data_IF_887393087990
#
_entry.id   IF_887393087990
#
_cell.length_a   1.000
_cell.length_b   1.000
_cell.length_c   1.000
_cell.angle_alpha   90.00
_cell.angle_beta   90.00
_cell.angle_gamma   90.00
#
_symmetry.space_group_name_H-M   'P 1'
#
loop_
_entity.id
_entity.type
_entity.pdbx_description
1 polymer ?
#
# COMPACT_ATOMS: atom_id res chain seq x y z
N UNK A 1 35.61 18.21 28.22
CA UNK A 1 35.39 19.39 27.26
C UNK A 1 34.14 19.65 26.73
N UNK A 2 33.65 20.52 26.62
CA UNK A 2 32.29 21.13 26.96
C UNK A 2 31.66 20.70 24.98
N UNK A 3 30.80 20.58 24.69
CA UNK A 3 30.01 20.71 23.49
C UNK A 3 30.59 21.49 22.72
N UNK A 4 30.71 23.22 22.64
CA UNK A 4 31.06 23.97 22.02
C UNK A 4 32.98 24.02 22.05
N UNK A 5 33.85 23.65 22.62
CA UNK A 5 35.04 22.99 22.79
C UNK A 5 34.99 21.87 21.31
N UNK A 6 34.37 20.89 21.32
CA UNK A 6 34.46 20.06 20.33
C UNK A 6 34.16 19.97 19.14
N UNK A 7 33.43 20.73 18.98
CA UNK A 7 32.81 21.68 17.84
C UNK A 7 33.82 22.55 17.10
N UNK A 8 34.33 23.45 18.02
CA UNK A 8 35.83 24.20 17.83
C UNK A 8 37.20 23.49 17.38
N UNK A 9 37.24 22.43 18.08
CA UNK A 9 38.09 21.53 17.60
C UNK A 9 38.00 20.96 15.87
N UNK A 10 36.90 20.57 16.00
CA UNK A 10 36.65 19.72 14.70
C UNK A 10 36.56 20.91 13.29
N UNK A 11 36.08 22.13 13.68
CA UNK A 11 35.73 23.53 12.86
C UNK A 11 37.25 23.78 12.10
N UNK A 12 38.74 23.40 13.57
CA UNK A 12 39.73 24.26 12.86
C UNK A 12 40.32 22.80 12.20
N UNK A 13 40.14 21.59 12.66
CA UNK A 13 40.33 20.55 11.49
C UNK A 13 39.90 20.37 10.38
N UNK A 14 39.26 21.08 9.34
CA UNK A 14 38.41 21.19 8.31
C UNK A 14 39.40 22.65 7.75
N UNK A 15 40.06 23.14 8.30
CA UNK A 15 40.38 24.70 7.75
C UNK A 15 42.05 24.28 7.15
N UNK A 16 42.85 23.38 7.83
CA UNK A 16 44.07 23.23 7.55
C UNK A 16 43.74 22.23 6.19
N UNK A 17 42.62 21.69 5.31
CA UNK A 17 42.53 20.92 4.33
C UNK A 17 42.09 21.41 3.14
N UNK A 18 42.28 22.61 2.96
CA UNK A 18 42.03 23.28 1.62
C UNK A 18 43.16 24.41 1.12
N UNK A 19 43.92 23.51 0.19
CA UNK A 19 44.84 24.41 -1.13
C UNK A 19 43.71 25.04 -1.71
N UNK A 20 43.55 26.73 -1.96
CA UNK A 20 43.02 27.15 -2.74
C UNK A 20 43.66 27.35 -4.20
N UNK A 21 42.42 26.59 -4.89
CA UNK A 21 42.30 26.26 -6.58
C UNK A 21 42.45 27.92 -7.38
N UNK A 22 43.43 27.84 -8.00
CA UNK A 22 43.51 28.90 -8.86
C UNK A 22 42.20 28.90 -9.71
N UNK A 23 42.54 31.10 -10.14
CA UNK A 23 41.26 31.59 -10.38
C UNK A 23 40.99 31.02 -11.79
N UNK A 24 39.68 30.45 -12.34
CA UNK A 24 39.40 30.26 -13.67
C UNK A 24 39.20 31.44 -14.01
N UNK A 25 39.90 31.61 -15.86
CA UNK A 25 39.82 32.68 -16.94
C UNK A 25 38.30 32.77 -17.50
N UNK A 26 37.80 33.88 -17.45
CA UNK A 26 36.80 34.08 -17.82
C UNK A 26 36.48 34.19 -19.57
N UNK A 27 36.10 32.86 -20.45
CA UNK A 27 35.55 33.15 -21.80
C UNK A 27 34.67 33.74 -21.97
N UNK A 28 34.67 34.13 -23.23
CA UNK A 28 33.80 35.61 -23.41
C UNK A 28 32.50 35.03 -24.44
N UNK A 29 31.44 35.70 -24.30
CA UNK A 29 30.28 35.10 -24.88
C UNK A 29 30.11 35.12 -26.38
N UNK A 30 29.83 34.38 -26.88
CA UNK A 30 29.44 34.09 -27.73
C UNK A 30 28.70 34.92 -28.98
N UNK A 31 28.96 35.64 -29.96
CA UNK A 31 28.12 36.34 -30.82
C UNK A 31 27.11 35.81 -31.68
N UNK A 32 25.96 36.48 -31.30
CA UNK A 32 25.41 36.09 -32.93
C UNK A 32 25.57 36.27 -34.21
N UNK A 33 25.33 35.16 -35.42
CA UNK A 33 25.66 35.30 -36.39
C UNK A 33 24.13 34.86 -37.32
N UNK A 34 23.47 35.64 -37.81
CA UNK A 34 22.08 35.81 -38.95
C UNK A 34 22.72 34.93 -39.84
N UNK A 35 22.06 34.04 -40.81
CA UNK A 35 22.29 33.37 -41.80
C UNK A 35 20.49 33.18 -42.70
N UNK A 36 19.85 33.84 -43.49
CA UNK A 36 18.74 34.10 -43.79
C UNK A 36 18.41 32.60 -45.08
N UNK A 37 16.94 32.43 -45.01
CA UNK A 37 16.60 31.27 -45.84
C UNK A 37 16.75 31.22 -47.17
N UNK A 38 17.41 29.92 -48.29
CA UNK A 38 17.22 30.05 -49.96
C UNK A 38 15.98 28.84 -50.09
N UNK A 39 15.54 29.30 -50.90
CA UNK A 39 14.32 28.33 -51.81
C UNK A 39 14.81 27.27 -52.53
N UNK A 40 14.09 25.95 -52.59
CA UNK A 40 13.74 25.77 -54.24
C UNK A 40 13.69 23.96 -53.72
N UNK A 41 12.72 23.09 -54.61
CA UNK A 41 12.12 23.91 -55.44
C UNK A 41 10.72 22.62 -55.53
N UNK A 42 9.82 22.48 -56.52
CA UNK A 42 8.26 21.45 -55.91
C UNK A 42 8.02 21.07 -57.64
N UNK A 43 8.01 19.90 -57.68
CA UNK A 43 7.33 19.40 -59.21
C UNK A 43 7.60 17.52 -58.58
N UNK A 44 6.25 17.00 -59.31
CA UNK A 44 4.98 17.00 -59.78
C UNK A 44 4.25 15.51 -59.55
N UNK A 45 3.01 15.56 -59.72
CA UNK A 45 2.35 14.19 -59.24
C UNK A 45 2.31 13.07 -60.64
N UNK A 46 1.82 12.28 -60.48
CA UNK A 46 0.34 11.82 -60.94
C UNK A 46 -0.58 10.92 -60.07
N UNK A 47 -1.19 10.90 -60.74
CA UNK A 47 -2.68 10.02 -59.65
C UNK A 47 -2.85 8.89 -59.95
N UNK A 48 -3.57 7.72 -59.13
CA UNK A 48 -4.54 6.80 -59.90
C UNK A 48 -4.63 5.26 -58.59
N UNK A 49 -5.65 5.20 -58.13
CA UNK A 49 -6.73 4.53 -57.76
C UNK A 49 -6.17 2.68 -57.42
N UNK A 50 -6.90 2.38 -56.50
CA UNK A 50 -7.87 2.10 -56.06
C UNK A 50 -7.97 1.69 -54.41
N UNK A 51 -8.84 1.53 -53.46
CA UNK A 51 -10.12 1.45 -53.19
C UNK A 51 -10.70 1.50 -51.77
N UNK A 52 -12.16 1.74 -51.71
CA UNK A 52 -12.75 1.65 -50.45
C UNK A 52 -14.22 0.72 -50.38
N UNK A 53 -14.17 0.34 -49.55
CA UNK A 53 -14.95 -0.37 -49.12
C UNK A 53 -15.71 -0.75 -47.76
N UNK A 54 -17.08 -0.07 -47.54
CA UNK A 54 -17.62 0.44 -46.52
C UNK A 54 -18.99 -1.14 -46.46
N UNK A 55 -19.58 -0.80 -45.95
CA UNK A 55 -21.19 -1.55 -45.68
C UNK A 55 -21.12 -1.89 -43.80
N UNK A 56 -21.43 -1.55 -42.65
CA UNK A 56 -22.91 -1.05 -42.34
C UNK A 56 -23.88 -2.26 -42.24
N UNK A 57 -23.97 -2.25 -40.88
CA UNK A 57 -25.27 -3.25 -40.73
C UNK A 57 -26.31 -2.56 -39.51
N UNK A 58 -27.64 -2.74 -40.04
CA UNK A 58 -28.61 -1.68 -39.66
C UNK A 58 -29.49 -2.77 -37.91
N UNK A 59 -30.16 -2.01 -38.13
CA UNK A 59 -31.39 -2.56 -36.47
C UNK A 59 -32.20 -3.16 -37.04
N UNK A 60 -33.18 -4.21 -36.52
CA UNK A 60 -34.33 -4.96 -36.71
C UNK A 60 -34.31 -5.31 -35.17
N UNK A 61 -36.11 -5.08 -34.49
CA UNK A 61 -37.29 -4.88 -35.29
C UNK A 61 -38.03 -6.12 -34.67
N UNK A 62 -39.38 -5.49 -33.44
CA UNK A 62 -40.09 -6.26 -32.90
C UNK A 62 -40.71 -7.13 -34.05
N UNK A 63 -41.41 -8.30 -33.70
CA UNK A 63 -42.77 -8.73 -33.53
C UNK A 63 -42.93 -10.03 -32.85
N UNK A 64 -43.76 -10.18 -31.92
CA UNK A 64 -45.25 -10.83 -31.58
C UNK A 64 -44.73 -12.61 -31.85
N UNK A 65 -45.74 -13.14 -30.56
CA UNK A 65 -46.60 -13.92 -30.16
C UNK A 65 -47.30 -15.13 -31.24
N UNK A 66 -46.88 -16.21 -30.94
CA UNK A 66 -48.07 -17.31 -30.97
C UNK A 66 -47.91 -18.42 -29.55
N UNK A 67 -47.93 -19.26 -28.71
CA UNK A 67 -49.24 -19.62 -27.81
C UNK A 67 -49.36 -21.32 -28.22
N UNK A 68 -49.75 -21.94 -26.69
CA UNK A 68 -50.16 -23.31 -26.92
C UNK A 68 -50.62 -23.48 -25.27
N UNK A 69 -51.78 -23.78 -25.31
CA UNK A 69 -52.28 -24.14 -23.99
C UNK A 69 -51.75 -25.07 -22.96
N UNK A 70 -51.95 -25.23 -22.10
CA UNK A 70 -53.03 -25.46 -20.62
C UNK A 70 -52.58 -26.64 -19.81
N UNK A 71 -53.27 -26.08 -18.01
CA UNK A 71 -54.08 -25.27 -17.42
C UNK A 71 -53.93 -25.57 -15.82
N UNK A 72 -54.59 -25.11 -15.03
CA UNK A 72 -54.80 -25.40 -13.67
C UNK A 72 -55.30 -26.81 -13.33
N UNK A 73 -55.36 -26.99 -11.68
CA UNK A 73 -55.99 -26.41 -11.06
C UNK A 73 -55.74 -26.88 -9.46
N UNK A 74 -55.85 -26.42 -8.05
CA UNK A 74 -56.17 -26.66 -7.05
C UNK A 74 -55.22 -27.56 -5.97
N UNK A 75 -54.81 -27.09 -5.20
CA UNK A 75 -54.77 -27.46 -3.34
C UNK A 75 -55.62 -28.96 -3.03
N UNK A 76 -55.17 -29.25 -1.74
CA UNK A 76 -55.61 -29.61 -0.77
C UNK A 76 -54.39 -30.43 0.95
N UNK A 77 -54.54 -29.98 1.50
CA UNK A 77 -54.78 -30.78 3.11
C UNK A 77 -54.16 -31.73 3.11
N UNK A 78 -52.84 -31.88 4.44
CA UNK A 78 -52.20 -32.89 4.37
C UNK A 78 -53.26 -34.42 5.32
N UNK A 79 -52.85 -35.23 6.03
CA UNK A 79 -52.46 -35.46 7.62
C UNK A 79 -51.17 -35.73 8.34
N UNK A 80 -51.31 -35.99 9.28
CA UNK A 80 -50.03 -36.34 10.51
C UNK A 80 -49.23 -37.20 10.18
N UNK A 81 -48.26 -37.63 10.87
CA UNK A 81 -47.81 -38.96 10.75
C UNK A 81 -46.06 -38.79 12.36
N UNK A 82 -46.38 -38.86 12.98
CA UNK A 82 -45.49 -39.13 14.23
C UNK A 82 -44.56 -39.94 14.72
N UNK A 83 -43.40 -40.06 13.98
CA UNK A 83 -42.27 -41.02 14.36
C UNK A 83 -41.02 -40.62 15.26
N UNK A 84 -40.61 -40.91 16.26
CA UNK A 84 -39.94 -40.70 17.17
C UNK A 84 -38.73 -41.34 16.86
N UNK A 85 -37.63 -40.87 16.34
CA UNK A 85 -36.31 -41.33 15.96
C UNK A 85 -35.05 -40.55 16.20
N UNK A 86 -34.16 -41.53 16.51
CA UNK A 86 -32.80 -41.58 17.33
C UNK A 86 -32.06 -40.31 16.96
N UNK A 87 -31.52 -39.58 17.38
CA UNK A 87 -30.29 -38.50 17.74
C UNK A 87 -29.35 -39.38 16.67
N UNK A 88 -29.72 -39.50 15.64
CA UNK A 88 -27.78 -40.28 15.11
C UNK A 88 -27.01 -38.53 14.69
N UNK A 89 -25.89 -39.12 15.31
CA UNK A 89 -24.78 -38.05 15.40
C UNK A 89 -24.36 -37.79 14.04
N UNK A 90 -24.50 -36.93 13.17
CA UNK A 90 -23.96 -36.31 12.02
C UNK A 90 -22.63 -36.03 11.77
N UNK A 91 -22.26 -37.14 11.15
CA UNK A 91 -20.36 -36.76 10.88
C UNK A 91 -20.04 -35.46 10.72
N UNK A 92 -19.10 -35.23 11.04
CA UNK A 92 -18.79 -32.56 10.34
C UNK A 92 -18.47 -33.25 9.32
N UNK A 93 -19.01 -33.30 8.16
CA UNK A 93 -18.82 -33.15 6.75
C UNK A 93 -16.98 -32.21 6.72
N UNK A 94 -16.09 -33.18 6.86
CA UNK A 94 -14.72 -32.85 6.39
C UNK A 94 -14.51 -32.74 5.25
N UNK A 95 -14.43 -31.04 4.71
CA UNK A 95 -13.86 -30.75 3.50
C UNK A 95 -12.79 -31.98 2.69
N UNK A 96 -13.10 -32.48 1.99
CA UNK A 96 -12.65 -33.66 0.93
C UNK A 96 -11.07 -32.43 0.53
N UNK A 97 -10.21 -33.39 0.36
CA UNK A 97 -8.65 -32.75 -0.35
C UNK A 97 -9.08 -32.00 -1.70
N UNK A 98 -10.34 -32.07 -2.66
CA UNK A 98 -10.11 -31.52 -3.41
C UNK A 98 -11.34 -30.16 -3.23
N UNK A 99 -11.63 -29.63 -2.01
CA UNK A 99 -12.99 -29.06 -2.18
C UNK A 99 -11.79 -27.62 -1.97
N UNK A 100 -10.18 -27.94 -2.18
CA UNK A 100 -9.78 -26.65 -2.07
C UNK A 100 -9.13 -26.79 -3.58
N UNK A 101 -9.52 -25.91 -4.87
CA UNK A 101 -8.87 -25.58 -5.88
C UNK A 101 -7.10 -25.62 -5.80
N UNK A 102 -6.53 -26.18 -6.47
CA UNK A 102 -5.15 -26.06 -6.68
C UNK A 102 -5.13 -24.45 -7.05
N UNK A 103 -4.49 -23.00 -6.99
CA UNK A 103 -4.48 -21.89 -7.55
C UNK A 103 -5.18 -21.88 -8.54
N UNK A 104 -6.72 -21.67 -8.46
CA UNK A 104 -7.40 -21.56 -9.98
C UNK A 104 -7.56 -20.47 -10.74
N UNK A 105 -6.78 -20.83 -12.00
CA UNK A 105 -7.00 -20.28 -13.26
C UNK A 105 -6.23 -18.66 -12.99
N UNK A 106 -5.09 -18.42 -13.95
CA UNK A 106 -4.44 -17.46 -14.22
C UNK A 106 -5.30 -15.67 -14.45
N UNK A 107 -5.78 -15.22 -13.26
CA UNK A 107 -7.04 -14.17 -13.25
C UNK A 107 -5.78 -12.97 -13.39
N UNK A 108 -5.77 -12.67 -14.86
CA UNK A 108 -5.16 -11.21 -15.06
C UNK A 108 -5.37 -10.12 -14.28
N UNK A 109 -4.23 -9.10 -14.04
CA UNK A 109 -4.74 -7.90 -13.45
C UNK A 109 -5.94 -7.54 -13.50
N UNK A 110 -6.59 -6.90 -14.93
CA UNK A 110 -7.93 -6.61 -15.38
C UNK A 110 -8.96 -7.07 -14.45
N UNK A 111 -8.79 -8.81 -13.84
CA UNK A 111 -9.81 -9.59 -13.49
C UNK A 111 -10.07 -8.75 -12.11
N UNK A 112 -8.93 -8.87 -11.18
CA UNK A 112 -9.18 -8.02 -10.02
C UNK A 112 -9.59 -6.79 -9.89
N UNK A 113 -9.01 -5.80 -10.77
CA UNK A 113 -9.55 -4.53 -11.02
C UNK A 113 -10.88 -3.97 -11.46
N UNK A 114 -11.78 -5.13 -11.43
CA UNK A 114 -13.22 -5.30 -11.80
C UNK A 114 -14.40 -5.11 -10.58
N UNK A 115 -13.76 -5.55 -9.67
CA UNK A 115 -14.99 -5.80 -8.38
C UNK A 115 -14.48 -4.33 -7.48
N UNK A 116 -15.88 -3.49 -8.00
CA UNK A 116 -16.04 -2.81 -7.15
C UNK A 116 -16.81 -2.97 -6.03
N UNK A 117 -16.84 -2.92 -4.31
CA UNK A 117 -17.18 -3.25 -3.02
C UNK A 117 -18.32 -2.39 -2.73
N UNK A 118 -19.21 -2.93 -2.63
CA UNK A 118 -20.06 -1.94 -1.58
C UNK A 118 -20.08 -1.78 -0.48
N UNK A 119 -19.96 -0.30 0.24
CA UNK A 119 -19.85 0.46 1.37
C UNK A 119 -20.92 -1.59 2.67
N UNK A 120 -22.06 -1.56 2.32
CA UNK A 120 -22.26 -3.21 2.81
C UNK A 120 -21.61 -3.66 3.07
N UNK A 121 -20.64 -4.70 2.05
CA UNK A 121 -20.10 -5.64 2.15
C UNK A 121 -18.71 -5.46 2.48
N UNK A 122 -18.33 -4.49 3.36
CA UNK A 122 -17.07 -4.39 3.77
C UNK A 122 -16.99 -5.17 5.34
N UNK A 123 -15.62 -5.67 5.44
CA UNK A 123 -15.46 -6.08 7.13
C UNK A 123 -15.40 -4.68 7.68
N UNK A 124 -15.90 -5.43 9.08
CA UNK A 124 -16.13 -3.88 9.82
C UNK A 124 -14.61 -3.30 10.59
N UNK A 125 -14.00 -4.25 10.67
CA UNK A 125 -12.53 -4.01 10.51
C UNK A 125 -11.69 -3.05 9.93
N UNK A 126 -12.44 -2.80 8.34
CA UNK A 126 -12.05 -2.21 7.44
C UNK A 126 -13.40 -0.92 7.60
N UNK A 127 -14.57 -1.25 8.12
CA UNK A 127 -15.13 -0.15 8.11
C UNK A 127 -14.61 0.94 9.25
N UNK A 128 -14.46 0.46 10.45
CA UNK A 128 -13.76 1.17 11.56
C UNK A 128 -12.47 1.76 11.39
N UNK A 129 -12.05 1.44 10.49
CA UNK A 129 -10.49 2.02 9.44
C UNK A 129 -10.94 2.91 8.84
N UNK A 130 -11.81 3.18 7.98
CA UNK A 130 -12.47 4.05 7.05
C UNK A 130 -12.89 5.30 7.96
N UNK A 131 -13.71 5.35 8.49
CA UNK A 131 -14.24 6.18 9.66
C UNK A 131 -13.21 7.15 10.48
N UNK A 132 -12.07 6.48 11.03
CA UNK A 132 -11.12 6.96 11.22
C UNK A 132 -10.41 7.88 10.48
N UNK A 133 -10.41 7.39 9.20
CA UNK A 133 -9.67 7.95 8.02
C UNK A 133 -10.37 9.39 7.75
N UNK A 134 -11.84 9.30 7.73
CA UNK A 134 -12.77 10.39 7.25
C UNK A 134 -12.60 11.15 8.46
N UNK A 135 -12.75 11.02 9.90
CA UNK A 135 -12.35 11.51 10.85
C UNK A 135 -11.17 12.78 10.70
N UNK A 136 -10.21 12.53 9.76
CA UNK A 136 -8.98 12.62 9.82
C UNK A 136 -9.04 13.82 8.70
N UNK A 137 -9.91 12.95 7.28
CA UNK A 137 -10.26 14.19 6.30
C UNK A 137 -11.21 15.26 6.31
N UNK A 138 -12.03 15.30 7.29
CA UNK A 138 -12.76 16.59 7.83
C UNK A 138 -11.53 17.94 8.40
N UNK A 139 -10.60 16.65 9.53
CA UNK A 139 -9.64 17.36 10.34
C UNK A 139 -9.43 17.50 11.33
N UNK A 140 -10.25 16.21 11.90
CA UNK A 140 -10.69 16.02 13.24
C UNK A 140 -9.65 15.09 14.08
N UNK A 141 -9.02 16.66 15.36
CA UNK A 141 -8.07 16.09 15.65
C UNK A 141 -6.82 15.76 15.25
N UNK A 142 -6.42 16.64 13.88
CA UNK A 142 -5.13 16.23 13.31
C UNK A 142 -3.65 17.08 14.17
N UNK A 143 -4.39 18.16 15.15
CA UNK A 143 -3.35 18.89 15.58
C UNK A 143 -3.40 18.07 17.26
N UNK A 144 -2.65 18.38 18.22
CA UNK A 144 -2.39 17.96 19.41
C UNK A 144 -2.75 19.32 20.59
N UNK A 145 -3.14 19.61 21.54
CA UNK A 145 -3.74 21.10 21.96
C UNK A 145 -2.35 21.50 22.48
N UNK A 146 -1.72 21.23 22.45
CA UNK A 146 -0.04 21.76 22.78
C UNK A 146 0.52 22.65 21.38
N UNK A 147 -0.02 22.63 20.18
CA UNK A 147 0.22 22.99 19.29
C UNK A 147 -0.16 24.39 19.14
N UNK A 148 -1.80 24.76 20.01
CA UNK A 148 -2.18 26.44 20.10
C UNK A 148 -1.46 27.00 20.51
N UNK A 149 -0.66 27.16 21.17
CA UNK A 149 0.29 28.75 21.62
C UNK A 149 1.10 29.01 20.45
N UNK A 150 1.62 27.75 19.86
CA UNK A 150 2.54 28.05 18.60
C UNK A 150 1.92 28.28 17.32
N UNK A 151 0.74 27.53 16.92
CA UNK A 151 0.63 28.17 16.01
C UNK A 151 -0.20 29.68 15.85
N UNK A 152 -0.94 30.33 16.90
CA UNK A 152 -1.14 31.43 17.22
C UNK A 152 -0.11 32.52 17.73
N UNK A 153 0.65 32.46 18.22
CA UNK A 153 1.96 32.97 18.35
C UNK A 153 2.50 33.70 17.13
N UNK A 154 2.95 32.58 16.06
CA UNK A 154 3.17 32.77 14.91
C UNK A 154 2.31 33.59 13.77
N UNK A 155 0.97 33.64 14.12
CA UNK A 155 0.04 34.26 12.88
C UNK A 155 0.42 35.39 12.74
N UNK A 156 1.69 36.22 13.23
CA UNK A 156 2.15 37.70 12.57
C UNK A 156 3.61 37.46 11.44
N UNK A 157 3.66 36.01 11.37
CA UNK A 157 4.64 35.77 9.88
C UNK A 157 4.38 35.16 9.00
N UNK A 158 4.33 36.20 8.15
CA UNK A 158 3.91 35.83 6.70
C UNK A 158 4.21 34.21 6.04
N UNK A 159 5.04 33.35 6.25
CA UNK A 159 5.53 32.55 5.73
C UNK A 159 4.64 31.28 6.01
N UNK A 160 3.73 31.22 7.32
CA UNK A 160 3.15 30.47 7.86
C UNK A 160 1.21 31.02 7.91
N UNK A 161 0.63 31.48 7.18
CA UNK A 161 0.01 32.50 6.64
C UNK A 161 -1.11 31.14 6.25
N UNK A 162 -0.49 29.80 5.40
CA UNK A 162 -1.69 28.40 4.93
C UNK A 162 -2.11 28.19 6.26
N UNK A 163 -1.43 28.43 7.48
CA UNK A 163 -2.08 27.86 8.52
C UNK A 163 -3.34 28.67 8.99
N UNK A 164 -4.12 29.77 8.88
CA UNK A 164 -5.13 30.17 9.48
C UNK A 164 -6.12 29.81 9.75
N UNK A 165 -6.29 28.45 8.65
CA UNK A 165 -7.16 27.11 8.83
C UNK A 165 -7.22 26.67 10.88
N UNK A 166 -5.78 26.88 11.19
CA UNK A 166 -5.85 26.24 12.39
C UNK A 166 -5.84 27.52 13.95
N UNK A 167 -5.81 28.72 12.83
CA UNK A 167 -6.04 30.14 13.65
C UNK A 167 -7.38 31.26 13.98
N UNK A 168 -8.03 30.82 13.21
CA UNK A 168 -9.23 31.31 13.32
C UNK A 168 -10.69 30.50 13.28
N UNK A 169 -11.86 30.80 13.85
CA UNK A 169 -13.28 30.96 14.07
C UNK A 169 -13.55 29.78 14.81
N UNK A 170 -14.90 30.02 15.24
CA UNK A 170 -16.00 28.32 15.90
C UNK A 170 -15.08 27.08 15.86
N UNK A 171 -14.88 26.88 14.47
CA UNK A 171 -14.44 25.84 13.64
C UNK A 171 -13.10 24.98 14.46
N UNK A 172 -12.19 26.20 14.10
CA UNK A 172 -10.73 25.63 14.64
C UNK A 172 -10.42 24.70 15.68
N UNK A 173 -11.13 24.51 16.71
CA UNK A 173 -11.47 23.95 17.67
C UNK A 173 -11.24 22.06 17.37
N UNK A 174 -12.07 21.65 16.20
CA UNK A 174 -12.72 20.68 15.83
C UNK A 174 -11.19 20.04 15.17
N UNK A 175 -10.06 20.91 15.62
CA UNK A 175 -8.96 20.32 15.03
C UNK A 175 -8.10 19.96 15.86
N UNK A 176 -7.77 20.48 16.94
CA UNK A 176 -6.90 20.21 18.15
C UNK A 176 -7.51 18.58 18.62
N UNK A 177 -6.85 18.23 19.03
CA UNK A 177 -7.33 17.08 19.85
C UNK A 177 -6.24 16.20 20.52
N UNK A 178 -6.10 15.51 21.90
CA UNK A 178 -4.81 15.32 22.95
C UNK A 178 -4.66 14.37 22.28
N UNK A 179 -5.29 13.23 22.19
CA UNK A 179 -5.60 11.66 21.30
C UNK A 179 -4.71 11.93 20.23
N UNK A 180 -4.67 13.02 19.39
CA UNK A 180 -3.33 13.10 18.55
C UNK A 180 -2.51 12.75 18.42
N UNK A 181 -1.84 12.95 19.66
CA UNK A 181 -0.28 12.46 20.44
C UNK A 181 -0.22 10.55 20.26
N UNK A 182 -1.01 9.54 20.19
CA UNK A 182 -1.40 8.71 20.05
C UNK A 182 -1.29 7.74 18.70
N UNK A 183 -1.43 8.50 17.99
CA UNK A 183 -1.48 8.11 16.29
C UNK A 183 0.26 8.30 16.17
N UNK A 184 1.41 9.56 16.99
CA UNK A 184 2.62 9.31 16.65
C UNK A 184 2.75 11.35 16.98
N UNK A 185 4.18 10.97 16.69
CA UNK A 185 4.89 12.82 17.06
C UNK A 185 4.11 13.64 15.65
N UNK A 186 3.78 15.07 16.08
CA UNK A 186 3.14 15.84 15.12
C UNK A 186 4.30 16.43 14.82
N UNK A 187 4.40 17.18 13.11
CA UNK A 187 5.59 17.80 13.24
C UNK A 187 5.49 19.40 13.21
N UNK A 188 6.59 19.81 13.70
CA UNK A 188 6.86 21.62 13.88
C UNK A 188 6.40 22.02 12.47
N UNK A 189 5.94 22.89 12.29
CA UNK A 189 5.50 23.68 11.17
C UNK A 189 6.67 24.03 10.44
N UNK A 190 7.89 24.35 10.43
CA UNK A 190 8.78 24.46 9.66
C UNK A 190 8.85 23.58 8.83
N UNK A 191 8.90 22.24 9.55
CA UNK A 191 9.05 20.50 8.67
C UNK A 191 7.78 20.55 7.38
N UNK A 192 6.35 21.16 7.68
CA UNK A 192 5.07 21.08 6.73
C UNK A 192 5.68 22.32 6.16
N UNK A 193 5.95 23.10 6.64
CA UNK A 193 6.16 24.28 5.48
C UNK A 193 7.17 24.39 4.31
N UNK A 194 8.36 23.81 4.86
CA UNK A 194 9.27 22.89 3.64
C UNK A 194 8.65 22.29 2.69
N UNK A 195 7.96 21.34 3.44
CA UNK A 195 7.65 20.16 2.53
C UNK A 195 6.53 21.11 1.25
N UNK A 196 5.70 21.56 2.10
CA UNK A 196 4.68 22.66 1.44
C UNK A 196 5.12 23.47 0.46
N UNK A 197 6.48 24.22 0.30
CA UNK A 197 7.10 25.11 -0.59
C UNK A 197 7.60 23.89 -1.76
N UNK A 198 8.64 23.32 -1.03
CA UNK A 198 8.89 21.94 -2.10
C UNK A 198 7.67 21.35 -3.24
N UNK A 199 6.48 20.77 -2.33
CA UNK A 199 5.17 20.51 -3.05
C UNK A 199 5.26 21.79 -4.55
N UNK A 200 4.93 22.96 -4.37
CA UNK A 200 4.75 23.95 -5.06
C UNK A 200 5.57 24.18 -5.99
N UNK A 201 6.99 24.27 -5.48
CA UNK A 201 7.90 23.73 -6.94
C UNK A 201 7.98 22.94 -7.53
N UNK A 202 7.69 21.78 -7.14
CA UNK A 202 7.95 20.34 -8.02
C UNK A 202 6.39 20.80 -8.90
N UNK A 203 5.51 20.96 -8.72
CA UNK A 203 4.42 21.32 -9.37
C UNK A 203 4.36 22.44 -10.60
N UNK A 204 5.10 23.62 -10.09
CA UNK A 204 5.38 24.88 -11.40
C UNK A 204 6.41 24.65 -12.10
N UNK A 205 7.45 23.71 -11.55
CA UNK A 205 8.39 23.60 -12.79
C UNK A 205 8.33 22.46 -13.10
N UNK A 206 6.91 21.60 -13.55
CA UNK A 206 6.93 20.31 -13.79
C UNK A 206 8.13 19.25 -13.56
N UNK A 207 8.40 18.98 -12.20
CA UNK A 207 9.43 18.55 -11.78
C UNK A 207 8.79 16.95 -11.81
N UNK A 208 10.14 15.98 -12.35
CA UNK A 208 9.84 14.62 -12.76
C UNK A 208 9.38 13.52 -11.44
N UNK A 209 8.31 12.44 -11.62
CA UNK A 209 8.18 11.64 -10.41
C UNK A 209 9.46 11.45 -9.68
N UNK A 210 10.55 11.17 -9.70
CA UNK A 210 12.23 11.55 -9.31
C UNK A 210 12.27 12.32 -7.94
N UNK A 211 11.71 13.66 -9.14
CA UNK A 211 11.92 14.75 -7.93
C UNK A 211 10.59 14.61 -6.67
N UNK A 212 9.52 14.65 -7.21
CA UNK A 212 8.51 14.20 -6.36
C UNK A 212 8.66 13.49 -5.30
N UNK A 213 9.60 12.33 -5.30
CA UNK A 213 9.65 11.32 -4.67
C UNK A 213 10.76 11.40 -3.53
N UNK A 214 11.92 12.58 -4.53
CA UNK A 214 13.08 13.12 -3.19
C UNK A 214 12.43 14.20 -2.87
N UNK A 215 12.06 15.15 -3.44
CA UNK A 215 11.58 16.16 -2.33
C UNK A 215 10.43 16.80 -1.97
N UNK A 216 9.27 15.72 -2.18
CA UNK A 216 8.13 15.87 -1.34
C UNK A 216 7.46 14.68 -0.61
N UNK A 217 7.55 13.65 -1.80
CA UNK A 217 7.03 11.81 -0.63
C UNK A 217 8.51 11.50 0.18
N UNK A 218 9.30 11.26 0.05
CA UNK A 218 10.16 11.18 1.00
C UNK A 218 10.28 11.65 2.32
N UNK A 219 10.11 13.35 2.41
CA UNK A 219 10.20 13.80 3.36
C UNK A 219 9.22 13.63 4.52
N UNK A 220 7.41 13.87 3.54
CA UNK A 220 6.28 13.14 4.00
C UNK A 220 6.80 11.63 4.84
N UNK A 221 7.45 11.15 4.33
CA UNK A 221 7.37 9.54 5.28
C UNK A 221 8.15 9.48 6.17
N UNK A 222 9.25 10.29 5.78
CA UNK A 222 9.91 10.41 7.20
C UNK A 222 9.36 11.49 8.07
N UNK A 223 8.64 12.44 7.82
CA UNK A 223 8.07 13.18 9.30
C UNK A 223 6.89 12.51 9.22
N UNK A 224 6.32 11.33 9.05
CA UNK A 224 5.26 10.66 9.46
C UNK A 224 5.59 9.22 10.48
N UNK A 225 6.66 8.77 9.85
CA UNK A 225 6.93 7.29 10.08
C UNK A 225 8.46 6.84 11.07
N UNK A 226 8.98 8.13 10.76
CA UNK A 226 10.47 8.39 11.36
C UNK A 226 10.38 9.02 12.85
N UNK A 227 10.99 9.00 14.02
CA UNK A 227 11.21 9.76 15.03
C UNK A 227 11.50 11.60 14.47
N UNK A 228 11.32 11.77 14.54
CA UNK A 228 11.45 13.67 14.59
C UNK A 228 12.87 14.04 15.22
N UNK A 229 13.10 13.37 15.76
CA UNK A 229 14.82 13.86 16.66
C UNK A 229 15.44 12.65 17.01
N UNK A 230 16.53 12.24 17.49
CA UNK A 230 17.84 11.93 17.98
C UNK A 230 18.10 11.27 16.85
N UNK A 231 19.40 10.27 16.92
CA UNK A 231 19.76 9.07 15.50
C UNK A 231 18.11 8.48 14.87
N UNK A 232 18.84 7.84 13.98
CA UNK A 232 17.82 7.10 13.59
C UNK A 232 17.80 5.81 13.41
N UNK A 233 16.97 5.52 15.06
CA UNK A 233 16.55 4.13 15.78
C UNK A 233 15.98 3.34 15.04
N UNK A 234 16.08 1.64 15.23
CA UNK A 234 15.97 0.48 14.25
C UNK A 234 14.81 0.41 14.91
N UNK A 235 13.66 0.58 14.23
CA UNK A 235 12.13 0.39 14.64
C UNK A 235 11.37 -0.69 13.90
N UNK A 236 10.29 -1.27 14.87
CA UNK A 236 9.11 -2.20 13.84
C UNK A 236 8.83 -2.17 12.93
N UNK A 237 8.39 -0.47 12.54
CA UNK A 237 7.57 -0.28 10.93
C UNK A 237 8.62 1.20 10.80
N UNK A 238 9.19 0.85 9.87
CA UNK A 238 9.75 1.90 8.77
C UNK A 238 10.05 1.65 7.31
N UNK A 239 10.03 2.49 6.24
CA UNK A 239 9.85 2.49 5.42
C UNK A 239 11.14 3.04 4.30
N UNK A 240 11.78 1.83 3.05
CA UNK A 240 12.06 2.27 2.20
C UNK A 240 12.03 2.31 0.77
N UNK A 241 12.87 3.10 -0.11
CA UNK A 241 12.73 3.42 -1.46
C UNK A 241 12.66 2.12 -2.23
N UNK A 242 12.00 1.40 -3.00
CA UNK A 242 11.78 0.51 -3.58
C UNK A 242 12.07 0.87 -5.45
N UNK A 243 12.58 2.04 -5.80
CA UNK A 243 13.28 2.67 -7.08
C UNK A 243 13.89 1.56 -7.94
N UNK A 244 14.79 0.97 -7.52
CA UNK A 244 15.53 -0.23 -8.17
C UNK A 244 14.96 -2.09 -8.01
N UNK A 245 13.93 -2.05 -7.32
CA UNK A 245 13.52 -3.14 -6.62
C UNK A 245 12.74 -3.69 -8.37
N UNK A 246 12.71 -5.35 -7.75
CA UNK A 246 11.81 -5.63 -8.88
C UNK A 246 11.19 -7.00 -8.24
N UNK A 247 9.80 -6.91 -8.51
CA UNK A 247 8.95 -8.26 -8.52
C UNK A 247 9.44 -9.48 -8.31
N UNK A 248 9.20 -10.23 -7.15
CA UNK A 248 10.09 -11.98 -7.92
C UNK A 248 8.86 -12.54 -8.55
N UNK A 249 9.47 -12.89 -9.75
CA UNK A 249 8.44 -13.74 -10.98
C UNK A 249 7.75 -14.49 -10.22
N UNK A 250 7.75 -15.27 -9.25
CA UNK A 250 6.68 -16.57 -8.55
C UNK A 250 5.08 -15.29 -7.93
N UNK A 251 6.02 -14.34 -7.80
CA UNK A 251 4.54 -13.42 -7.20
C UNK A 251 4.11 -12.57 -8.38
N UNK A 252 4.49 -12.14 -9.64
CA UNK A 252 4.64 -11.32 -10.48
C UNK A 252 3.21 -12.13 -11.31
N UNK A 253 2.38 -11.10 -11.46
CA UNK A 253 1.21 -11.60 -12.89
C UNK A 253 1.74 -10.70 -13.70
N UNK A 254 2.16 -9.65 -13.49
CA UNK A 254 2.59 -9.20 -15.09
C UNK A 254 4.12 -9.04 -15.47
N UNK A 255 4.41 -10.16 -16.20
CA UNK A 255 5.60 -10.79 -16.52
C UNK A 255 6.20 -9.39 -17.56
N UNK A 256 5.31 -8.61 -18.08
CA UNK A 256 5.65 -7.49 -19.09
C UNK A 256 6.16 -6.49 -18.08
N UNK A 257 5.69 -6.05 -17.14
CA UNK A 257 6.30 -4.73 -15.87
C UNK A 257 6.97 -5.52 -14.64
N UNK A 258 7.80 -6.05 -14.23
CA UNK A 258 8.09 -6.68 -12.95
C UNK A 258 8.95 -5.42 -11.77
N UNK A 259 8.61 -4.32 -12.42
CA UNK A 259 8.56 -3.15 -11.67
C UNK A 259 8.21 -3.12 -10.40
N UNK A 260 9.00 -2.87 -8.76
CA UNK A 260 7.87 -2.71 -7.92
C UNK A 260 7.26 -0.67 -7.74
N UNK A 261 6.68 -0.52 -6.53
CA UNK A 261 6.53 0.49 -5.94
C UNK A 261 7.63 1.15 -5.61
N UNK A 262 7.71 3.31 -5.86
CA UNK A 262 8.53 3.57 -5.44
C UNK A 262 8.97 3.56 -4.00
N UNK A 263 7.97 3.31 -3.06
CA UNK A 263 8.22 2.56 -2.16
C UNK A 263 7.69 1.87 -1.11
N UNK A 264 8.13 1.61 -0.11
CA UNK A 264 7.51 0.17 0.75
C UNK A 264 7.32 0.37 2.41
N UNK A 265 6.16 0.06 3.37
CA UNK A 265 6.33 0.45 4.13
C UNK A 265 6.70 -0.56 5.02
N UNK A 266 7.62 -1.09 5.91
CA UNK A 266 8.05 -2.94 6.13
C UNK A 266 8.15 -2.54 7.50
N UNK A 267 7.66 -4.40 8.32
CA UNK A 267 8.44 -4.40 9.70
C UNK A 267 9.47 -4.93 9.30
N UNK A 268 10.55 -4.54 10.54
CA UNK A 268 11.64 -5.06 10.77
C UNK A 268 11.54 -6.06 12.28
N UNK A 269 11.84 -7.79 11.86
CA UNK A 269 11.68 -8.26 12.54
C UNK A 269 12.60 -8.14 13.80
N UNK A 270 13.99 -7.93 13.49
CA UNK A 270 15.17 -7.47 14.31
C UNK A 270 14.64 -6.81 15.67
N UNK A 271 13.33 -6.05 15.25
CA UNK A 271 12.70 -4.77 16.31
C UNK A 271 11.44 -5.90 17.06
N UNK A 272 11.30 -6.90 16.86
CA UNK A 272 10.25 -7.61 17.52
C UNK A 272 10.94 -7.84 19.31
N UNK A 273 9.78 -7.84 20.10
CA UNK A 273 10.30 -8.09 21.58
C UNK A 273 10.54 -9.23 21.96
N UNK A 274 10.89 -10.53 20.73
CA UNK A 274 11.09 -11.81 20.86
C UNK A 274 12.13 -11.89 19.96
N UNK A 275 13.25 -12.01 20.32
CA UNK A 275 14.67 -12.02 19.55
C UNK A 275 14.11 -13.73 18.79
N UNK A 276 13.43 -14.87 18.70
CA UNK A 276 13.09 -15.64 18.02
C UNK A 276 12.65 -15.37 17.16
N UNK A 277 11.48 -14.39 16.79
CA UNK A 277 10.78 -14.03 15.91
C UNK A 277 11.80 -13.49 14.95
N UNK A 278 12.94 -13.15 14.64
CA UNK A 278 14.01 -12.53 13.66
C UNK A 278 14.56 -14.03 12.97
N UNK A 279 15.16 -14.51 14.03
CA UNK A 279 15.95 -16.36 13.69
C UNK A 279 14.93 -17.47 13.16
N UNK A 280 13.42 -16.87 13.41
CA UNK A 280 12.65 -17.24 12.56
C UNK A 280 12.19 -17.01 10.78
N UNK A 281 12.06 -15.63 10.79
CA UNK A 281 12.10 -15.19 9.84
C UNK A 281 13.46 -15.20 8.69
N UNK A 282 14.98 -15.51 9.50
CA UNK A 282 16.27 -15.59 8.72
C UNK A 282 15.96 -17.20 8.51
N UNK A 283 15.55 -18.27 9.27
CA UNK A 283 15.85 -19.55 8.81
C UNK A 283 14.35 -20.16 7.52
N UNK A 284 13.46 -19.29 7.81
CA UNK A 284 12.19 -19.85 7.24
C UNK A 284 12.38 -18.88 5.59
N UNK A 285 13.10 -17.92 5.67
CA UNK A 285 13.25 -17.54 3.90
C UNK A 285 13.65 -17.93 3.19
N UNK A 286 14.68 -19.15 3.88
CA UNK A 286 15.50 -19.96 2.57
C UNK A 286 14.86 -21.00 2.17
N UNK A 287 13.75 -20.87 2.79
CA UNK A 287 12.19 -22.03 1.90
C UNK A 287 11.51 -21.19 0.74
N UNK A 288 11.72 -19.65 0.71
CA UNK A 288 11.16 -19.04 -0.19
C UNK A 288 12.02 -18.40 -1.44
N UNK A 289 11.40 -18.01 -2.65
CA UNK A 289 11.53 -17.47 -3.78
C UNK A 289 12.48 -16.53 -3.11
N UNK A 290 14.11 -16.62 -4.05
CA UNK A 290 15.16 -15.30 -3.81
C UNK A 290 15.42 -15.73 -2.03
N UNK A 291 15.21 -16.39 -1.10
CA UNK A 291 15.48 -16.11 -0.16
C UNK A 291 14.70 -15.22 0.47
N UNK A 292 13.78 -14.56 0.10
CA UNK A 292 12.97 -13.61 0.84
C UNK A 292 11.61 -13.66 1.14
N UNK A 293 11.43 -12.85 2.20
CA UNK A 293 10.48 -12.97 3.03
C UNK A 293 9.24 -11.84 2.73
N UNK A 294 9.12 -11.54 1.71
CA UNK A 294 8.35 -10.62 1.08
C UNK A 294 8.21 -10.86 -0.52
N UNK A 295 7.65 -9.89 -1.06
CA UNK A 295 7.11 -10.31 -2.81
C UNK A 295 8.15 -9.34 -3.53
N UNK A 296 9.47 -9.18 -3.18
CA UNK A 296 10.49 -8.32 -3.66
C UNK A 296 12.05 -8.62 -3.53
N UNK A 297 12.12 -8.25 -4.58
CA UNK A 297 14.18 -8.58 -4.35
C UNK A 297 14.81 -7.53 -4.41
N UNK A 298 14.84 -7.18 -3.24
CA UNK A 298 15.57 -5.94 -2.82
C UNK A 298 16.12 -6.21 -1.14
N UNK A 299 17.58 -6.41 -1.40
CA UNK A 299 18.59 -6.79 -0.52
C UNK A 299 18.27 -6.32 0.75
N UNK A 300 18.19 -5.06 0.91
CA UNK A 300 17.62 -4.12 2.45
C UNK A 300 16.36 -4.65 2.83
N UNK A 301 15.66 -5.22 2.50
CA UNK A 301 14.08 -6.31 2.26
C UNK A 301 14.23 -7.33 2.44
N UNK A 302 14.89 -7.93 2.07
CA UNK A 302 15.19 -9.75 2.36
C UNK A 302 14.88 -10.46 3.38
N UNK A 303 14.92 -9.64 4.64
CA UNK A 303 14.11 -10.29 5.86
C UNK A 303 13.36 -9.71 6.51
N UNK A 304 12.38 -8.60 5.84
CA UNK A 304 11.58 -7.60 6.45
C UNK A 304 10.26 -7.64 5.16
N UNK A 305 9.15 -8.32 6.09
CA UNK A 305 8.06 -8.56 5.05
C UNK A 305 7.36 -6.60 4.97
N UNK A 306 7.13 -6.68 3.72
CA UNK A 306 6.28 -5.39 3.59
C UNK A 306 4.55 -5.45 3.96
N UNK A 307 4.41 -4.12 4.75
CA UNK A 307 2.97 -4.05 5.21
C UNK A 307 2.42 -3.25 4.51
N UNK A 308 2.55 -2.76 3.49
CA UNK A 308 1.70 -1.55 2.32
C UNK A 308 2.91 -0.90 1.55
N UNK A 309 2.27 -0.86 0.42
CA UNK A 309 3.13 -0.25 -0.84
C UNK A 309 3.03 0.94 -1.14
N UNK A 310 3.36 1.73 -1.32
CA UNK A 310 3.56 3.58 -1.58
C UNK A 310 3.98 3.68 -3.52
N UNK A 311 2.63 4.27 -3.94
CA UNK A 311 3.50 4.07 -5.45
C UNK A 311 3.16 6.08 -6.13
N UNK A 312 3.53 6.15 -6.94
CA UNK A 312 3.86 7.42 -7.36
C UNK A 312 3.43 7.58 -8.43
N UNK A 313 2.29 8.25 -9.44
CA UNK A 313 2.13 8.45 -10.97
C UNK A 313 2.02 10.07 -11.23
N UNK A 314 2.94 10.10 -12.72
CA UNK A 314 3.08 11.33 -13.09
C UNK A 314 1.56 11.70 -13.29
N UNK A 315 1.65 13.39 -13.18
CA UNK A 315 0.45 14.12 -13.21
C UNK A 315 -0.73 13.69 -14.50
N UNK A 316 0.06 13.24 -15.52
CA UNK A 316 -0.85 12.78 -17.15
C UNK A 316 -1.24 11.88 -17.08
N UNK A 317 -1.35 10.94 -16.30
CA UNK A 317 -1.48 9.58 -16.16
C UNK A 317 -3.19 9.24 -16.18
N UNK A 318 -3.87 8.97 -16.78
CA UNK A 318 -5.65 9.25 -17.04
C UNK A 318 -6.01 8.56 -15.79
N UNK A 319 -6.41 9.02 -15.18
CA UNK A 319 -8.53 8.30 -15.10
C UNK A 319 -8.01 7.30 -13.75
N UNK A 320 -9.43 6.49 -13.06
CA UNK A 320 -9.26 6.11 -12.23
C UNK A 320 -8.77 4.39 -12.63
N UNK A 321 -9.45 4.23 -13.52
CA UNK A 321 -8.36 3.14 -14.76
C UNK A 321 -7.28 3.30 -15.34
N UNK A 322 -6.21 3.93 -15.17
CA UNK A 322 -4.93 4.46 -14.74
C UNK A 322 -4.18 3.97 -13.59
N UNK A 323 -4.91 4.76 -12.47
CA UNK A 323 -4.92 4.16 -10.93
C UNK A 323 -4.54 3.19 -10.37
N UNK A 324 -5.88 2.31 -10.57
CA UNK A 324 -5.97 1.24 -10.59
C UNK A 324 -4.57 -0.08 -11.15
N UNK A 325 -4.21 0.23 -12.25
CA UNK A 325 -3.19 -0.49 -13.18
C UNK A 325 -1.64 -0.22 -12.49
N UNK A 326 -1.71 0.47 -11.47
CA UNK A 326 -0.21 0.81 -10.40
C UNK A 326 -0.02 -0.28 -9.43
N UNK A 327 -1.14 -0.54 -8.76
CA UNK A 327 -0.74 -0.47 -7.16
C UNK A 327 -0.25 -2.06 -7.27
N UNK A 328 1.14 -2.29 -6.68
CA UNK A 328 1.46 -3.89 -6.42
C UNK A 328 1.17 -4.40 -5.38
N UNK A 329 0.12 -4.07 -4.50
CA UNK A 329 -1.00 -5.11 -4.13
C UNK A 329 -0.83 -6.11 -4.24
N UNK A 330 -1.28 -6.44 -5.80
CA UNK A 330 -1.32 -7.95 -6.11
C UNK A 330 -0.24 -9.16 -6.09
N UNK A 331 0.64 -8.45 -6.54
CA UNK A 331 2.20 -9.77 -6.35
C UNK A 331 2.77 -9.39 -4.59
N UNK A 332 1.91 -8.63 -3.36
CA UNK A 332 2.09 -8.85 -2.13
C UNK A 332 1.22 -9.79 -1.35
N UNK A 333 -0.32 -9.55 -2.03
CA UNK A 333 -1.28 -10.30 -2.23
C UNK A 333 -0.79 -11.84 -2.32
N UNK A 334 0.06 -12.24 -3.54
CA UNK A 334 0.29 -13.45 -3.89
C UNK A 334 1.09 -13.84 -3.20
N UNK A 335 2.17 -13.29 -2.36
CA UNK A 335 3.20 -13.94 -1.96
C UNK A 335 2.14 -14.46 -0.01
N UNK A 336 1.48 -13.35 0.11
CA UNK A 336 0.56 -13.65 1.25
C UNK A 336 -0.21 -15.31 0.96
N UNK A 337 -0.75 -15.14 -0.28
CA UNK A 337 -1.55 -16.41 -0.53
C UNK A 337 -0.59 -18.07 -0.70
N UNK A 338 0.77 -17.60 -1.17
CA UNK A 338 1.65 -18.72 -1.31
C UNK A 338 2.35 -19.22 0.32
N UNK A 339 1.99 -18.09 1.52
CA UNK A 339 2.78 -18.62 2.46
C UNK A 339 1.50 -19.04 3.37
N UNK A 340 0.34 -18.86 3.03
CA UNK A 340 -0.92 -19.30 3.63
C UNK A 340 -0.84 -21.00 3.44
N UNK A 341 -0.92 -21.48 1.96
CA UNK A 341 -0.33 -22.33 1.05
C UNK A 341 0.62 -23.39 2.08
N UNK A 342 1.71 -22.92 1.77
CA UNK A 342 2.84 -23.54 3.02
C UNK A 342 2.58 -24.50 3.98
N UNK A 343 1.89 -22.99 4.81
CA UNK A 343 1.55 -23.66 5.88
C UNK A 343 0.54 -24.68 5.97
N UNK A 344 -1.14 -24.76 5.60
CA UNK A 344 -1.72 -25.39 5.19
C UNK A 344 -0.76 -27.10 4.66
N UNK A 345 -0.46 -26.90 3.74
CA UNK A 345 0.61 -28.04 3.33
C UNK A 345 0.79 -28.88 4.60
N UNK A 346 1.96 -27.65 5.33
CA UNK A 346 2.79 -28.30 6.54
C UNK A 346 1.36 -28.94 7.56
N UNK A 347 0.75 -28.55 7.48
CA UNK A 347 -0.84 -28.18 8.47
C UNK A 347 -1.18 -30.10 8.12
N UNK A 348 -1.14 -30.30 7.18
CA UNK A 348 -1.93 -31.87 6.67
C UNK A 348 -0.69 -32.96 6.76
N UNK A 349 0.35 -32.30 6.34
CA UNK A 349 1.09 -32.84 6.40
C UNK A 349 2.02 -33.71 8.20
N UNK A 350 1.67 -32.76 9.16
CA UNK A 350 1.58 -32.99 10.33
C UNK A 350 0.07 -33.74 10.73
N UNK A 351 -0.72 -33.72 10.62
CA UNK A 351 -2.02 -34.48 10.75
C UNK A 351 -1.58 -36.05 10.43
N UNK A 352 -1.24 -35.91 9.00
CA UNK A 352 -1.02 -37.46 7.98
C UNK A 352 -0.32 -38.23 9.13
N UNK A 353 1.16 -37.42 9.42
CA UNK A 353 1.89 -38.05 10.75
C UNK A 353 1.32 -38.39 11.88
N UNK A 354 0.10 -37.45 12.99
CA UNK A 354 -0.04 -37.81 13.98
C UNK A 354 -0.99 -39.29 13.66
N UNK A 355 -2.00 -39.20 12.56
CA UNK A 355 -2.90 -40.80 12.50
C UNK A 355 -2.25 -41.83 12.46
N UNK A 356 -1.04 -41.47 12.32
CA UNK A 356 -0.30 -43.11 12.08
C UNK A 356 0.71 -43.64 13.03
N UNK A 357 0.95 -42.54 13.83
CA UNK A 357 1.50 -42.49 15.56
C UNK A 357 1.09 -42.64 16.49
N UNK A 358 -0.34 -42.72 16.73
CA UNK A 358 -1.49 -43.93 17.43
C UNK A 358 -1.43 -42.76 18.77
N UNK A 359 -2.15 -41.67 18.39
CA UNK A 359 -2.96 -40.38 19.18
C UNK A 359 -1.60 -39.57 20.65
N UNK A 360 -0.46 -39.37 20.23
CA UNK A 360 0.29 -38.12 21.15
C UNK A 360 -0.62 -36.84 20.33
N UNK A 361 -2.00 -36.47 21.15
CA UNK A 361 -2.67 -35.59 20.89
C UNK A 361 -2.01 -33.90 21.34
N UNK A 362 -0.78 -34.07 20.47
CA UNK A 362 -0.17 -32.70 21.02
C UNK A 362 -0.91 -31.03 21.07
N UNK A 363 -0.70 -30.42 21.89
CA UNK A 363 -1.30 -28.99 21.95
C UNK A 363 -1.56 -28.18 21.61
N UNK A 364 -1.56 -28.34 20.18
CA UNK A 364 -0.92 -27.59 18.87
C UNK A 364 -1.89 -28.46 18.08
N UNK A 365 -2.29 -29.84 18.09
CA UNK A 365 -3.34 -30.03 16.86
C UNK A 365 -4.47 -29.60 16.77
N UNK A 366 -4.28 -28.43 17.43
CA UNK A 366 -6.65 -27.47 17.52
C UNK A 366 -6.04 -26.38 16.40
N UNK A 367 -5.16 -26.50 15.56
CA UNK A 367 -5.27 -25.81 14.13
C UNK A 367 -5.36 -26.26 13.26
N UNK A 368 -6.46 -26.73 13.22
CA UNK A 368 -7.19 -27.20 12.19
C UNK A 368 -8.01 -26.45 10.87
N UNK A 369 -8.35 -25.12 10.99
CA UNK A 369 -8.91 -24.07 9.90
C UNK A 369 -7.89 -23.93 9.31
N UNK A 370 -8.22 -23.67 8.25
CA UNK A 370 -7.27 -22.91 7.19
C UNK A 370 -6.77 -21.69 7.51
N UNK A 371 -5.29 -21.11 7.85
CA UNK A 371 -5.62 -19.81 7.93
C UNK A 371 -5.63 -18.98 7.01
N UNK A 372 -6.64 -18.29 7.49
CA UNK A 372 -7.23 -16.96 7.01
C UNK A 372 -6.48 -15.64 6.62
N UNK A 373 -6.44 -15.00 5.66
CA UNK A 373 -5.69 -13.57 5.43
C UNK A 373 -6.70 -12.71 6.10
N UNK A 374 -5.71 -11.96 6.26
CA UNK A 374 -6.33 -10.11 6.69
C UNK A 374 -7.54 -9.67 6.16
N UNK A 375 -9.06 -9.12 6.99
CA UNK A 375 -10.04 -8.38 6.50
C UNK A 375 -9.50 -7.70 5.34
N UNK A 376 -8.53 -7.19 4.99
CA UNK A 376 -7.88 -5.92 3.69
C UNK A 376 -6.62 -5.35 4.03
N UNK A 377 -5.68 -5.21 2.72
CA UNK A 377 -4.36 -4.61 3.01
C UNK A 377 -4.75 -3.43 2.09
N UNK A 378 -4.12 -2.36 2.84
CA UNK A 378 -3.88 -1.12 2.20
C UNK A 378 -3.26 -1.05 1.74
N UNK A 379 -3.19 0.31 0.19
CA UNK A 379 -2.09 0.43 -0.17
C UNK A 379 -2.15 2.20 -0.64
N UNK A 380 -0.79 2.63 -0.77
CA UNK A 380 -1.13 4.37 -1.04
C UNK A 380 -0.47 5.01 -2.68
N UNK A 381 -1.72 5.20 -3.27
CA UNK A 381 -0.97 6.02 -4.38
C UNK A 381 -1.00 8.01 -4.51
N UNK A 382 -0.36 8.02 -5.00
CA UNK A 382 0.31 9.65 -5.19
C UNK A 382 0.21 9.98 -6.50
N UNK A 383 -0.56 11.22 -6.63
CA UNK A 383 -0.63 11.73 -7.74
C UNK A 383 -0.25 13.27 -8.20
N UNK A 384 0.71 13.68 -8.19
CA UNK A 384 1.23 15.08 -7.51
C UNK A 384 1.27 15.50 -6.65
N UNK A 385 0.02 16.64 -6.03
CA UNK A 385 -0.38 16.89 -4.63
C UNK A 385 -1.31 15.92 -4.25
N UNK A 386 -1.96 15.09 -4.85
CA UNK A 386 -3.53 14.45 -4.49
C UNK A 386 -2.70 12.58 -3.53
N UNK A 387 -2.91 12.61 -2.49
CA UNK A 387 -2.78 11.22 -1.47
C UNK A 387 -3.96 10.59 -1.59
N UNK A 388 -3.85 9.95 -1.93
CA UNK A 388 -5.06 8.26 -2.09
C UNK A 388 -4.53 7.23 -1.08
N UNK A 389 -5.66 6.59 -0.66
CA UNK A 389 -5.58 5.25 -0.14
C UNK A 389 -6.36 4.35 -1.01
N UNK A 390 -5.73 3.07 -1.18
CA UNK A 390 -6.19 2.20 -2.09
C UNK A 390 -6.66 0.34 -1.23
N UNK A 391 -7.60 0.35 -1.04
CA UNK A 391 -7.73 -0.97 -0.71
C UNK A 391 -7.97 -2.11 -1.02
N UNK A 392 -6.92 -2.93 -0.72
CA UNK A 392 -7.69 -4.30 -1.08
C UNK A 392 -8.46 -5.10 -0.29
N UNK A 393 -9.62 -6.11 -0.67
CA UNK A 393 -10.13 -7.11 0.05
C UNK A 393 -10.51 -8.24 -0.27
N UNK A 394 -9.79 -9.15 0.07
CA UNK A 394 -10.04 -10.65 0.08
C UNK A 394 -11.29 -11.26 -0.06
N UNK A 395 -11.86 -11.69 -1.24
CA UNK A 395 -13.41 -12.65 -1.90
C UNK A 395 -12.89 -14.21 -2.26
N UNK A 396 -12.46 -14.27 -1.52
CA UNK A 396 -12.13 -16.20 -1.38
C UNK A 396 -10.99 -16.00 -2.16
N UNK A 397 -10.64 -16.62 -3.21
CA UNK A 397 -9.56 -16.65 -4.28
C UNK A 397 -9.21 -15.23 -5.52
N UNK A 398 -9.93 -14.55 -5.12
CA UNK A 398 -10.10 -12.88 -5.90
C UNK A 398 -9.79 -11.79 -4.42
N UNK A 399 -9.33 -10.81 -5.17
CA UNK A 399 -9.32 -9.71 -4.25
C UNK A 399 -10.12 -8.50 -4.97
N UNK A 400 -11.46 -8.61 -4.31
CA UNK A 400 -12.08 -6.82 -4.54
C UNK A 400 -11.36 -5.79 -4.48
N UNK A 401 -11.50 -4.58 -5.07
CA UNK A 401 -10.84 -3.49 -4.81
C UNK A 401 -11.87 -2.11 -4.52
N UNK A 402 -11.91 -2.11 -3.02
CA UNK A 402 -12.51 -0.74 -2.48
C UNK A 402 -11.93 0.68 -2.69
N UNK A 403 -12.72 1.73 -2.87
CA UNK A 403 -12.69 3.26 -3.22
C UNK A 403 -11.45 3.96 -3.41
N UNK A 404 -11.05 4.66 -4.07
CA UNK A 404 -9.84 5.67 -4.04
C UNK A 404 -10.00 6.29 -2.80
N UNK A 405 -9.87 6.79 -1.62
CA UNK A 405 -9.95 7.68 -0.85
C UNK A 405 -9.42 8.77 -0.71
N UNK A 406 -9.25 9.56 -1.41
CA UNK A 406 -8.32 10.76 -1.37
C UNK A 406 -8.01 11.41 0.25
N UNK A 407 -7.46 11.34 0.59
CA UNK A 407 -7.11 11.40 2.20
C UNK A 407 -6.22 13.00 2.62
N UNK A 408 -5.72 13.15 1.45
CA UNK A 408 -5.16 14.73 1.78
C UNK A 408 -4.56 15.48 0.67
N UNK A 409 -3.87 16.52 0.56
CA UNK A 409 -3.12 17.07 -0.23
C UNK A 409 -1.34 17.60 0.31
N UNK A 410 -0.65 17.70 -0.29
CA UNK A 410 0.80 18.41 -0.50
C UNK A 410 0.31 20.36 -0.71
N UNK A 411 -0.25 20.61 -1.51
CA UNK A 411 -0.93 21.88 -1.75
C UNK A 411 -1.19 22.61 -0.34
N UNK A 412 -1.77 22.34 0.52
CA UNK A 412 -2.08 23.31 1.69
C UNK A 412 -0.93 22.44 3.01
N UNK A 413 -1.17 22.91 4.03
CA UNK A 413 -0.39 22.85 5.22
C UNK A 413 -1.32 21.68 6.09
N UNK A 414 -2.69 21.69 6.32
CA UNK A 414 -4.05 21.17 6.33
C UNK A 414 -3.94 19.93 5.85
N UNK A 415 -3.76 19.83 4.45
CA UNK A 415 -3.82 18.49 3.77
C UNK A 415 -1.83 17.61 4.17
N UNK A 416 -0.97 18.17 4.28
CA UNK A 416 -0.09 18.11 5.09
C UNK A 416 -0.39 17.42 6.36
N UNK A 417 -0.74 17.85 7.18
CA UNK A 417 -0.80 17.24 8.23
C UNK A 417 -1.91 16.28 8.31
N UNK A 418 -3.05 15.99 7.25
CA UNK A 418 -4.41 14.73 7.15
C UNK A 418 -3.40 13.75 6.45
N UNK A 419 -2.93 13.74 5.76
CA UNK A 419 -1.44 12.59 4.59
C UNK A 419 -0.86 12.30 6.44
N UNK A 420 0.12 12.92 7.21
CA UNK A 420 0.83 12.25 8.18
C UNK A 420 -0.09 12.07 9.34
N UNK A 421 -0.86 11.99 9.58
CA UNK A 421 -2.26 11.45 10.46
C UNK A 421 -2.67 9.82 9.83
N UNK A 422 -3.00 10.15 8.69
CA UNK A 422 -3.18 9.06 7.90
C UNK A 422 -2.06 7.57 7.71
N UNK A 423 -0.79 8.48 7.46
CA UNK A 423 0.53 7.62 7.59
C UNK A 423 0.50 7.22 8.91
N UNK A 424 0.41 7.75 9.59
CA UNK A 424 0.88 7.41 10.84
C UNK A 424 -0.02 6.05 11.63
N UNK A 425 -1.52 6.27 11.15
CA UNK A 425 -2.68 5.61 11.71
C UNK A 425 -2.19 4.39 10.51
N UNK A 426 -1.74 4.31 9.65
CA UNK A 426 -1.19 2.83 8.51
C UNK A 426 0.14 2.09 9.46
N UNK A 427 0.41 3.22 10.06
CA UNK A 427 1.88 2.64 11.10
C UNK A 427 1.05 1.57 11.82
N UNK A 428 0.77 2.23 13.06
CA UNK A 428 -0.15 1.93 13.79
C UNK A 428 -0.36 0.85 13.48
N UNK A 429 -2.20 0.26 12.37
CA UNK A 429 -2.44 -1.10 11.38
C UNK A 429 -1.37 -1.90 10.93
N UNK A 430 -0.27 -1.49 10.99
CA UNK A 430 1.10 -2.18 10.38
C UNK A 430 1.73 -2.86 11.43
N UNK A 431 1.54 -2.14 12.68
CA UNK A 431 2.47 -2.15 13.91
C UNK A 431 1.20 -3.25 14.69
N UNK A 432 0.12 -3.57 15.12
CA UNK A 432 -1.22 -4.00 15.56
C UNK A 432 -1.88 -5.01 14.97
N UNK A 433 -2.10 -4.97 13.70
CA UNK A 433 -3.31 -5.62 13.13
C UNK A 433 -1.98 -6.38 12.28
N UNK A 434 -1.78 -6.14 11.02
CA UNK A 434 -0.18 -6.92 10.36
C UNK A 434 0.24 -7.63 10.97
N UNK A 435 1.34 -7.07 11.64
CA UNK A 435 2.07 -7.55 12.01
C UNK A 435 1.78 -8.93 13.29
N UNK A 436 1.15 -8.65 14.31
CA UNK A 436 0.71 -9.66 15.12
C UNK A 436 0.31 -11.22 14.45
N UNK A 437 -0.56 -10.70 13.44
CA UNK A 437 -1.20 -11.72 12.45
C UNK A 437 0.07 -12.58 11.59
N UNK A 438 1.15 -11.89 10.84
CA UNK A 438 2.03 -12.40 10.12
C UNK A 438 2.86 -13.19 11.32
N UNK A 439 3.01 -12.35 11.99
CA UNK A 439 4.09 -13.40 13.08
C UNK A 439 3.42 -14.34 14.09
N UNK A 440 2.15 -14.53 14.34
CA UNK A 440 1.19 -15.75 14.72
C UNK A 440 1.82 -16.93 13.37
N UNK A 441 1.37 -16.45 12.31
CA UNK A 441 1.61 -17.11 11.07
C UNK A 441 2.94 -18.07 11.30
N UNK A 442 4.15 -17.39 11.33
CA UNK A 442 5.16 -17.70 11.34
C UNK A 442 5.40 -18.55 12.84
N UNK A 443 5.41 -18.21 13.90
CA UNK A 443 5.50 -18.36 15.26
C UNK A 443 5.24 -19.73 15.36
N UNK A 444 3.47 -20.26 14.62
CA UNK A 444 2.96 -21.19 15.04
C UNK A 444 3.10 -22.12 13.32
N UNK A 445 4.44 -21.66 13.48
CA UNK A 445 4.24 -23.02 11.94
C UNK A 445 4.16 -24.34 12.04
N UNK A 446 3.36 -25.09 11.54
CA UNK A 446 3.37 -26.73 11.95
C UNK A 446 4.54 -27.06 11.45
N UNK A 447 5.24 -27.99 13.05
CA UNK A 447 6.90 -28.82 12.47
C UNK A 447 6.59 -29.85 12.66
N UNK A 448 7.28 -31.00 11.22
CA UNK A 448 7.44 -32.05 11.54
C UNK A 448 8.13 -32.56 13.39
N UNK A 449 7.89 -33.70 13.13
CA UNK A 449 8.12 -34.06 14.50
C UNK A 449 9.62 -34.83 14.39
N UNK A 450 10.56 -34.72 15.19
CA UNK A 450 11.94 -35.50 14.62
C UNK A 450 13.21 -34.51 14.14
N UNK A 451 12.85 -33.22 13.82
CA UNK A 451 13.92 -32.37 13.08
C UNK A 451 13.88 -31.39 14.07
N UNK A 452 15.49 -31.54 14.45
CA UNK A 452 16.00 -30.64 15.26
C UNK A 452 15.70 -28.90 14.54
N UNK A 453 16.17 -28.08 15.75
CA UNK A 453 15.91 -26.68 15.24
C UNK A 453 17.24 -26.11 14.42
#
# INVERSE_FOLDING_TARGET
MSLDQRIRTWLGSISDTFEPLAPLERKRPYEETQSTPQKRHRTDSPIGETSSLNLQIHQFGLKRQRSVLGDGVHSRTGPEGRVLGRVASMPLLVPRPHDFNPLPKTYTQADYFSLQLSPNDLPLSLRNFMNKVDEIVKGDGILPNSERSWIRDTSKVSYYQDWNWAREGPQSERYFHDDRNKLGATPHMGIVNKILYQAQFCQTSGASQADWNIEVTQRILEASLRPLSGPGCSQLVDFRSGTTATVIPEYNTDTLRPRQTDFSVYIDPACDTDPQVSRQVHTFRQSLPRSTFNHVDLPTLHARPIALSVETLQDNTMGFAGLRKGVSMLPHYKFLQALLAKRYEASQTRRSWEQQNDGEMHPDSYFTAAPQLLDFLPGIVIQGHKWHLVVAVPQGDKMGFYERISFGNTASSKGIYQIICVLQLLQHWAREIYWPWLRNLLMKWPRRPGVGQ
#
